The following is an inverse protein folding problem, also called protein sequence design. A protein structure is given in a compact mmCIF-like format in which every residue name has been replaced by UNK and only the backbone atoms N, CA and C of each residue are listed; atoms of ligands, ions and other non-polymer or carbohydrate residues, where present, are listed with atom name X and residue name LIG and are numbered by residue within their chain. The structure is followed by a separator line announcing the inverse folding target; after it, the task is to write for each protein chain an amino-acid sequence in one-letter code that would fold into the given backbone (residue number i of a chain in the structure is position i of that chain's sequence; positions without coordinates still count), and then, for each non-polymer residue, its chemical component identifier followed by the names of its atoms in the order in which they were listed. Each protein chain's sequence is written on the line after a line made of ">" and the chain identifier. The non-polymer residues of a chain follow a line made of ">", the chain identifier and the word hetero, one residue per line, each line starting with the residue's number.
data_IF_590025452934
#
_entry.id   IF_590025452934
#
_cell.length_a   1.000
_cell.length_b   1.000
_cell.length_c   1.000
_cell.angle_alpha   90.00
_cell.angle_beta   90.00
_cell.angle_gamma   90.00
#
_symmetry.space_group_name_H-M   'P 1'
#
loop_
_entity.id
_entity.type
_entity.pdbx_description
1 polymer ?
#
# COMPACT_ATOMS: atom_id res chain seq x y z
N UNK A 1 25.45 -25.93 -11.31
CA UNK A 1 24.62 -25.59 -10.42
C UNK A 1 23.22 -26.80 -9.48
N UNK A 2 23.70 -26.80 -8.33
CA UNK A 2 22.91 -27.33 -7.38
C UNK A 2 21.52 -26.20 -7.75
N UNK A 3 20.31 -27.79 -7.78
CA UNK A 3 19.09 -27.42 -7.77
C UNK A 3 18.81 -26.79 -6.07
N UNK A 4 17.88 -25.99 -6.55
CA UNK A 4 17.07 -25.15 -5.44
C UNK A 4 16.50 -26.09 -4.67
N UNK A 5 15.72 -26.82 -4.68
CA UNK A 5 15.07 -28.10 -4.10
C UNK A 5 15.71 -29.01 -3.51
N UNK A 6 16.78 -29.27 -4.10
CA UNK A 6 18.01 -30.23 -3.76
C UNK A 6 18.99 -29.76 -2.51
N UNK A 7 19.21 -28.40 -2.67
CA UNK A 7 20.03 -27.61 -2.02
C UNK A 7 19.23 -27.81 -0.41
N UNK A 8 18.02 -27.18 -0.28
CA UNK A 8 17.29 -26.88 0.32
C UNK A 8 16.66 -28.41 1.56
N UNK A 9 16.23 -29.50 0.68
CA UNK A 9 16.01 -30.59 0.91
C UNK A 9 17.23 -30.51 2.19
N UNK A 10 18.23 -30.81 1.39
CA UNK A 10 19.49 -31.42 2.38
C UNK A 10 19.57 -30.87 3.95
N UNK A 11 19.63 -29.52 3.18
CA UNK A 11 19.61 -28.10 4.54
C UNK A 11 18.55 -28.81 5.51
N UNK A 12 17.00 -28.71 5.15
CA UNK A 12 16.23 -29.45 5.99
C UNK A 12 16.28 -30.55 6.55
N UNK A 13 17.18 -31.59 5.82
CA UNK A 13 16.67 -32.94 6.12
C UNK A 13 18.25 -33.13 7.19
N UNK A 14 19.25 -32.46 7.24
CA UNK A 14 20.37 -32.37 8.04
C UNK A 14 20.29 -31.48 9.65
N UNK A 15 19.57 -30.54 9.44
CA UNK A 15 19.41 -29.43 10.71
C UNK A 15 17.73 -29.19 11.56
N UNK A 16 16.57 -29.81 10.83
CA UNK A 16 15.44 -29.28 10.68
C UNK A 16 14.89 -27.68 9.90
N UNK A 17 13.89 -28.04 10.11
CA UNK A 17 13.37 -26.67 9.56
C UNK A 17 13.31 -25.50 10.91
N UNK A 18 13.36 -24.03 11.02
CA UNK A 18 13.16 -23.59 11.32
C UNK A 18 11.95 -22.14 11.29
N UNK A 19 11.50 -22.36 10.17
CA UNK A 19 9.74 -21.52 9.58
C UNK A 19 10.50 -20.21 9.33
N UNK A 20 11.86 -20.44 8.68
CA UNK A 20 12.70 -18.90 7.79
C UNK A 20 12.84 -19.99 6.47
N UNK A 21 13.22 -18.83 5.46
CA UNK A 21 13.41 -18.82 4.20
C UNK A 21 15.45 -18.80 4.12
N UNK A 22 15.87 -19.10 4.82
CA UNK A 22 17.49 -19.03 5.78
C UNK A 22 17.99 -19.58 4.65
N UNK A 23 17.57 -20.73 4.06
CA UNK A 23 18.67 -22.27 3.16
C UNK A 23 18.09 -20.95 2.27
N UNK A 24 16.96 -20.94 1.22
CA UNK A 24 16.54 -20.56 -0.22
C UNK A 24 17.41 -19.22 0.00
N UNK A 25 17.47 -18.26 0.94
CA UNK A 25 18.32 -16.78 0.97
C UNK A 25 20.03 -17.10 0.82
N UNK A 26 20.37 -18.05 1.37
CA UNK A 26 21.95 -18.37 1.10
C UNK A 26 21.86 -18.94 -0.23
N UNK A 27 20.90 -19.81 -0.73
CA UNK A 27 21.38 -20.44 -2.25
C UNK A 27 20.98 -19.19 -3.62
N UNK A 28 20.10 -18.35 -3.33
CA UNK A 28 19.86 -17.18 -4.01
C UNK A 28 21.29 -16.44 -4.28
N UNK A 29 21.64 -16.16 -2.91
CA UNK A 29 22.73 -14.93 -2.94
C UNK A 29 23.99 -15.93 -3.83
N UNK A 30 24.03 -17.56 -4.01
CA UNK A 30 25.35 -18.21 -4.25
C UNK A 30 25.11 -17.95 -5.71
N UNK A 31 24.00 -17.96 -6.11
CA UNK A 31 23.64 -17.83 -7.42
C UNK A 31 22.96 -16.63 -8.45
N UNK A 32 23.25 -15.65 -7.53
CA UNK A 32 22.90 -14.24 -8.28
C UNK A 32 21.90 -13.63 -8.80
N UNK A 33 20.55 -14.25 -8.02
CA UNK A 33 19.30 -14.16 -7.93
C UNK A 33 18.77 -13.11 -6.71
N UNK A 34 17.88 -12.45 -7.50
CA UNK A 34 17.85 -11.58 -5.99
C UNK A 34 16.59 -11.37 -5.06
N UNK A 35 17.17 -11.92 -4.00
CA UNK A 35 16.41 -12.42 -2.68
C UNK A 35 15.02 -12.39 -2.99
N UNK A 36 14.87 -10.54 -3.07
CA UNK A 36 13.25 -9.92 -2.67
C UNK A 36 12.51 -10.54 -4.27
N UNK A 37 12.77 -10.78 -5.14
CA UNK A 37 11.92 -11.28 -6.66
C UNK A 37 11.35 -12.89 -6.37
N UNK A 38 12.67 -13.39 -5.84
CA UNK A 38 12.43 -14.94 -5.03
C UNK A 38 11.50 -14.83 -4.11
N UNK A 39 11.81 -14.47 -3.27
CA UNK A 39 10.89 -14.45 -1.93
C UNK A 39 9.17 -14.11 -1.97
N UNK A 40 8.91 -13.06 -2.96
CA UNK A 40 7.87 -12.76 -3.92
C UNK A 40 7.24 -13.73 -4.44
N UNK A 41 8.26 -14.63 -5.25
CA UNK A 41 7.98 -15.83 -6.00
C UNK A 41 7.35 -16.63 -4.68
N UNK A 42 7.86 -17.43 -4.19
CA UNK A 42 8.01 -18.39 -3.23
C UNK A 42 6.24 -18.21 -2.08
N UNK A 43 6.46 -16.82 -1.78
CA UNK A 43 5.38 -16.21 -1.12
C UNK A 43 4.04 -16.39 -1.94
N UNK A 44 3.93 -16.16 -3.35
CA UNK A 44 3.04 -16.33 -4.07
C UNK A 44 2.20 -17.79 -4.32
N UNK A 45 3.63 -19.00 -4.43
CA UNK A 45 3.04 -19.93 -4.47
C UNK A 45 2.72 -20.72 -3.25
N UNK A 46 2.51 -19.56 -1.81
CA UNK A 46 2.01 -20.62 -0.58
C UNK A 46 3.20 -21.04 -0.14
N UNK A 47 4.67 -20.76 -0.69
CA UNK A 47 5.95 -20.71 0.08
C UNK A 47 6.64 -20.10 1.10
N UNK A 48 6.40 -20.30 2.57
CA UNK A 48 6.40 -19.08 3.77
C UNK A 48 8.30 -20.14 4.77
N UNK A 49 8.31 -20.74 4.17
CA UNK A 49 9.52 -21.99 4.90
C UNK A 49 10.12 -22.54 3.71
N UNK A 50 11.30 -22.63 4.32
CA UNK A 50 12.26 -23.54 3.60
C UNK A 50 11.92 -25.01 3.68
N UNK A 51 10.93 -25.37 4.35
CA UNK A 51 10.31 -26.06 4.33
C UNK A 51 9.04 -26.90 3.13
N UNK A 52 8.38 -25.57 3.20
CA UNK A 52 7.29 -25.61 2.32
C UNK A 52 7.45 -24.87 1.17
N UNK A 53 8.58 -24.80 0.88
CA UNK A 53 9.54 -24.97 -0.50
C UNK A 53 9.82 -26.47 -0.96
N UNK A 54 10.34 -27.60 0.01
CA UNK A 54 10.76 -28.31 -0.32
C UNK A 54 9.43 -29.40 -0.69
N UNK A 55 8.18 -28.81 0.06
CA UNK A 55 7.11 -29.68 0.02
C UNK A 55 6.67 -29.50 -1.14
N UNK A 56 5.95 -28.28 -1.69
CA UNK A 56 5.22 -27.32 -2.37
C UNK A 56 5.54 -27.61 -3.84
N UNK A 57 7.04 -26.98 -4.15
CA UNK A 57 7.91 -26.78 -5.73
C UNK A 57 7.90 -28.13 -6.17
N UNK A 58 7.33 -28.17 -7.44
CA UNK A 58 7.65 -29.37 -7.95
C UNK A 58 8.46 -29.53 -8.76
N UNK A 59 8.94 -28.45 -9.55
CA UNK A 59 10.27 -27.83 -10.36
C UNK A 59 11.29 -26.77 -9.92
N UNK A 60 12.30 -26.42 -9.77
CA UNK A 60 13.55 -25.31 -9.46
C UNK A 60 12.62 -24.55 -10.70
N UNK A 61 11.43 -24.18 -11.23
CA UNK A 61 11.00 -23.21 -12.31
C UNK A 61 9.81 -22.58 -10.99
N UNK A 62 10.46 -20.90 -10.57
CA UNK A 62 8.65 -20.25 -10.06
C UNK A 62 8.55 -19.76 -11.17
N UNK A 63 7.23 -19.99 -10.96
CA UNK A 63 6.29 -18.97 -12.08
C UNK A 63 6.11 -17.63 -11.09
N UNK A 64 6.27 -16.60 -11.80
CA UNK A 64 5.20 -15.59 -11.71
C UNK A 64 4.27 -15.73 -11.70
N UNK A 65 3.39 -15.69 -11.12
CA UNK A 65 1.84 -15.46 -11.76
C UNK A 65 2.02 -14.09 -11.91
N UNK A 66 2.28 -13.56 -13.20
CA UNK A 66 1.92 -12.40 -14.00
C UNK A 66 0.41 -12.21 -13.72
N UNK A 67 -0.36 -11.65 -12.64
CA UNK A 67 -1.03 -11.03 -12.23
C UNK A 67 -1.79 -10.46 -13.32
N UNK A 68 -3.19 -10.66 -13.89
CA UNK A 68 -3.32 -10.12 -15.61
C UNK A 68 -3.56 -9.01 -15.09
N UNK A 69 -2.67 -7.77 -15.61
CA UNK A 69 -3.34 -6.74 -15.56
C UNK A 69 -3.81 -6.00 -16.63
N UNK A 70 -5.12 -6.48 -16.93
CA UNK A 70 -5.76 -5.33 -17.39
C UNK A 70 -5.29 -3.76 -16.60
N UNK A 71 -4.69 -3.11 -17.96
CA UNK A 71 -4.70 -1.82 -17.53
C UNK A 71 -5.96 -0.92 -17.94
N UNK A 72 -6.26 -0.91 -16.46
CA UNK A 72 -8.06 0.16 -16.50
C UNK A 72 -7.07 1.37 -16.63
N UNK A 73 -6.84 2.19 -18.31
CA UNK A 73 -7.23 2.85 -18.56
C UNK A 73 -8.32 4.11 -17.84
N UNK A 74 -8.92 3.56 -16.59
CA UNK A 74 -9.74 4.92 -16.36
C UNK A 74 -10.26 4.95 -14.69
N UNK A 75 -9.10 4.54 -13.84
CA UNK A 75 -10.08 4.67 -12.21
C UNK A 75 -8.84 5.47 -11.27
N UNK A 76 -9.38 6.61 -11.17
CA UNK A 76 -9.04 7.33 -10.31
C UNK A 76 -9.77 7.61 -9.14
N UNK A 77 -10.25 6.31 -8.47
CA UNK A 77 -10.69 6.45 -6.68
C UNK A 77 -11.88 6.98 -7.23
N UNK A 78 -12.84 6.28 -8.03
CA UNK A 78 -14.58 6.38 -8.04
C UNK A 78 -15.18 4.50 -7.04
N UNK A 79 -16.20 5.64 -6.47
CA UNK A 79 -17.41 5.20 -6.34
C UNK A 79 -18.36 6.25 -7.56
N UNK A 80 -19.02 5.03 -8.24
CA UNK A 80 -19.57 5.71 -9.58
C UNK A 80 -20.45 7.13 -9.01
N UNK A 81 -20.79 7.45 -7.95
CA UNK A 81 -21.97 8.98 -7.73
C UNK A 81 -21.64 9.80 -7.08
N UNK A 82 -19.89 10.16 -7.51
CA UNK A 82 -19.60 11.29 -6.57
C UNK A 82 -20.59 12.86 -7.89
N UNK A 83 -21.79 13.41 -7.35
CA UNK A 83 -21.97 14.68 -8.21
C UNK A 83 -20.63 15.33 -7.91
N UNK A 84 -20.62 16.46 -8.71
CA UNK A 84 -19.39 17.54 -9.20
C UNK A 84 -19.38 18.64 -8.18
N UNK A 85 -18.81 19.07 -8.30
CA UNK A 85 -18.27 20.03 -6.51
C UNK A 85 -19.65 21.26 -6.17
N UNK A 86 -19.88 21.04 -5.07
CA UNK A 86 -20.38 22.22 -4.66
C UNK A 86 -19.44 23.07 -4.05
N UNK A 87 -19.57 24.54 -4.36
CA UNK A 87 -18.43 25.64 -4.11
C UNK A 87 -18.05 25.94 -2.30
N UNK A 88 -18.63 24.70 -1.53
CA UNK A 88 -18.46 24.22 -0.32
C UNK A 88 -16.52 24.31 -0.25
N UNK A 89 -16.31 25.26 0.55
CA UNK A 89 -14.82 25.69 1.79
C UNK A 89 -14.72 23.92 2.63
N UNK A 90 -13.39 23.77 1.97
CA UNK A 90 -12.98 22.23 2.63
C UNK A 90 -12.17 23.31 4.16
N UNK A 91 -12.08 22.77 5.40
CA UNK A 91 -11.86 23.26 6.58
C UNK A 91 -11.07 21.78 7.25
N UNK A 92 -11.04 20.85 6.48
CA UNK A 92 -11.10 19.36 7.11
C UNK A 92 -9.78 18.75 6.48
N UNK A 93 -8.73 18.29 6.90
CA UNK A 93 -7.80 17.46 6.29
C UNK A 93 -7.25 16.51 6.86
N UNK A 94 -6.46 15.32 6.15
CA UNK A 94 -5.83 14.48 6.97
C UNK A 94 -4.45 14.97 7.06
N UNK A 95 -3.99 14.89 8.06
CA UNK A 95 -2.80 15.03 8.43
C UNK A 95 -1.54 13.70 9.39
N UNK A 96 -0.45 13.50 8.92
CA UNK A 96 0.50 12.93 10.21
C UNK A 96 0.41 13.09 10.87
N UNK A 97 0.94 12.44 12.60
CA UNK A 97 1.34 12.45 13.73
C UNK A 97 2.73 11.84 13.68
N UNK A 98 2.97 13.03 14.64
CA UNK A 98 4.72 11.61 15.25
C UNK A 98 3.92 10.85 16.34
N UNK A 99 4.95 9.77 16.75
CA UNK A 99 4.83 8.92 18.09
C UNK A 99 4.10 7.24 17.68
N UNK A 100 2.91 7.70 16.44
CA UNK A 100 2.09 6.44 16.15
C UNK A 100 3.33 4.73 15.92
N UNK A 101 4.34 4.79 16.34
CA UNK A 101 5.19 3.87 16.12
C UNK A 101 5.95 3.27 14.72
N UNK A 102 5.53 2.43 14.42
CA UNK A 102 6.25 1.70 13.23
C UNK A 102 5.16 1.81 11.86
N UNK A 103 5.83 1.91 10.97
CA UNK A 103 5.21 2.15 9.69
C UNK A 103 4.29 3.19 9.50
N UNK A 104 5.11 4.29 10.15
CA UNK A 104 4.47 5.46 10.44
C UNK A 104 5.26 6.77 9.81
N UNK A 105 6.15 6.87 8.80
CA UNK A 105 7.06 7.80 8.47
C UNK A 105 6.94 9.46 7.79
N UNK A 106 5.69 9.76 7.62
CA UNK A 106 5.35 10.95 7.57
C UNK A 106 5.55 12.08 8.44
N UNK A 107 5.92 12.94 8.03
CA UNK A 107 6.04 14.68 9.52
C UNK A 107 4.97 15.01 9.99
N UNK A 108 5.27 15.41 11.05
CA UNK A 108 4.23 15.18 11.89
C UNK A 108 3.44 16.99 11.82
N UNK A 109 2.05 16.80 11.32
CA UNK A 109 0.97 17.98 10.75
C UNK A 109 1.20 17.48 9.31
N UNK A 110 2.12 17.00 8.89
CA UNK A 110 2.23 17.41 7.21
C UNK A 110 0.59 16.40 6.58
N UNK A 111 0.64 16.76 5.27
CA UNK A 111 -1.10 16.67 4.60
C UNK A 111 -0.65 15.34 4.30
N UNK A 112 -1.72 14.37 4.24
CA UNK A 112 -1.76 12.81 3.89
C UNK A 112 -2.65 12.63 2.66
N UNK A 113 -1.90 12.28 2.49
CA UNK A 113 -2.73 11.51 0.52
C UNK A 113 -3.01 10.01 0.42
N UNK A 114 -4.00 9.90 0.04
CA UNK A 114 -4.43 8.26 0.23
C UNK A 114 -3.36 7.97 -1.14
N UNK A 115 -2.20 6.63 -1.36
CA UNK A 115 -1.34 6.15 -2.24
C UNK A 115 -2.23 6.16 -3.48
N UNK A 116 -1.96 6.33 -4.95
CA UNK A 116 -2.74 5.86 -5.78
C UNK A 116 -2.39 4.59 -6.16
N UNK A 117 -3.13 3.73 -6.86
CA UNK A 117 -3.12 2.34 -7.64
C UNK A 117 -1.50 1.99 -7.60
N UNK A 118 -1.16 0.77 -7.06
CA UNK A 118 0.37 0.79 -7.79
C UNK A 118 1.33 1.75 -7.77
N UNK A 119 1.40 2.51 -6.48
CA UNK A 119 2.31 2.93 -5.64
C UNK A 119 3.19 2.18 -5.17
N UNK A 120 4.27 2.16 -5.58
CA UNK A 120 5.40 1.41 -3.92
C UNK A 120 5.65 2.62 -3.28
N UNK A 121 5.48 2.00 -2.25
CA UNK A 121 6.02 3.01 -0.55
C UNK A 121 7.67 3.50 -0.88
N UNK A 122 7.95 4.39 -0.06
CA UNK A 122 9.24 4.62 -0.37
C UNK A 122 9.78 3.85 0.79
N UNK A 123 8.87 3.39 1.83
CA UNK A 123 9.53 3.10 3.18
C UNK A 123 8.34 1.61 3.61
N UNK A 124 8.87 0.70 4.15
CA UNK A 124 7.99 -0.71 4.36
C UNK A 124 6.89 0.27 5.53
N UNK A 125 5.64 -0.53 4.66
CA UNK A 125 4.12 -0.99 5.05
C UNK A 125 3.98 -2.06 5.97
N UNK A 126 2.97 -2.42 6.05
CA UNK A 126 2.49 -4.25 6.67
C UNK A 126 1.84 -4.46 4.83
N UNK A 127 1.87 -4.93 4.72
CA UNK A 127 1.42 -5.99 2.88
C UNK A 127 -0.09 -6.02 3.24
N UNK A 128 -0.49 -5.94 3.97
CA UNK A 128 -2.34 -6.00 4.21
C UNK A 128 -2.89 -5.02 4.25
N UNK A 129 -2.27 -3.36 4.43
CA UNK A 129 -2.70 -2.30 4.29
C UNK A 129 -2.19 -1.79 3.28
N UNK A 130 -3.24 -0.89 3.19
CA UNK A 130 -3.17 0.63 2.01
C UNK A 130 -2.62 2.02 2.90
N UNK A 131 -1.64 2.68 2.14
CA UNK A 131 -1.05 3.45 2.66
C UNK A 131 -1.40 4.87 2.73
N UNK A 132 -1.00 6.52 3.08
CA UNK A 132 -1.27 7.67 2.84
C UNK A 132 0.26 8.03 2.72
N UNK A 133 0.59 8.91 1.65
CA UNK A 133 1.86 9.59 1.05
C UNK A 133 1.55 10.84 1.48
N UNK A 134 2.46 11.24 2.47
CA UNK A 134 3.20 12.74 3.11
C UNK A 134 3.40 13.64 1.88
N UNK A 135 2.68 14.79 1.43
CA UNK A 135 2.67 15.62 0.40
C UNK A 135 4.02 16.33 0.76
N UNK A 136 4.72 16.46 1.59
CA UNK A 136 6.10 17.29 1.54
C UNK A 136 7.20 16.23 1.74
N UNK A 137 7.40 14.93 2.29
CA UNK A 137 7.88 14.41 2.24
C UNK A 137 8.07 13.09 1.06
N UNK A 138 6.88 12.56 0.74
CA UNK A 138 6.85 11.64 0.20
C UNK A 138 6.81 10.14 0.82
N UNK A 139 6.66 10.16 2.50
CA UNK A 139 7.11 8.57 3.10
C UNK A 139 5.60 8.67 3.38
N UNK A 140 5.67 7.10 3.62
CA UNK A 140 4.13 6.40 3.47
C UNK A 140 3.86 6.56 5.23
N UNK A 141 2.78 6.37 5.07
CA UNK A 141 2.00 6.35 6.85
C UNK A 141 0.81 5.08 6.69
N UNK A 142 0.49 4.67 7.51
CA UNK A 142 -0.06 3.96 7.45
C UNK A 142 -1.59 4.28 8.23
N UNK A 143 -1.64 5.64 9.39
CA UNK A 143 -2.54 5.86 9.74
C UNK A 143 -2.29 7.23 9.52
N UNK A 144 -3.42 8.49 9.34
CA UNK A 144 -4.03 10.02 9.57
C UNK A 144 -4.70 10.15 10.27
N UNK A 145 -4.60 11.42 10.94
CA UNK A 145 -5.70 11.86 11.54
C UNK A 145 -6.66 13.49 10.71
N UNK A 146 -7.29 13.32 11.17
CA UNK A 146 -8.66 14.49 10.42
C UNK A 146 -8.17 15.86 11.37
N UNK A 147 -7.78 16.59 10.68
CA UNK A 147 -7.31 18.12 11.49
C UNK A 147 -7.96 19.15 10.82
N UNK A 148 -8.27 20.31 11.82
CA UNK A 148 -9.02 21.64 11.11
C UNK A 148 -8.06 21.87 9.91
N UNK A 149 -7.84 22.40 9.07
CA UNK A 149 -7.35 23.76 8.09
C UNK A 149 -8.21 24.81 7.97
N UNK A 150 -7.45 25.99 7.37
CA UNK A 150 -7.59 27.32 6.88
C UNK A 150 -8.40 26.83 6.04
N UNK A 151 -10.16 27.02 5.36
CA UNK A 151 -10.90 27.43 4.60
C UNK A 151 -10.06 27.38 3.29
N UNK A 152 -9.96 26.25 2.22
CA UNK A 152 -9.86 26.07 1.10
C UNK A 152 -10.45 25.53 -0.11
N UNK A 153 -10.65 25.89 -1.03
CA UNK A 153 -11.37 25.52 -1.91
C UNK A 153 -10.93 24.25 -2.80
N UNK A 154 -11.60 23.45 -3.32
CA UNK A 154 -11.15 21.93 -4.11
C UNK A 154 -10.16 22.19 -4.63
N UNK A 155 -9.70 23.55 -5.63
CA UNK A 155 -8.58 23.90 -6.73
C UNK A 155 -7.72 24.60 -6.19
N UNK A 156 -7.55 25.29 -4.99
CA UNK A 156 -6.10 25.30 -3.96
C UNK A 156 -5.94 24.02 -3.27
N UNK A 157 -6.62 23.26 -3.31
CA UNK A 157 -6.09 21.85 -2.62
C UNK A 157 -5.19 21.40 -3.72
N UNK A 158 -5.65 21.29 -3.97
CA UNK A 158 -4.87 20.66 -5.78
C UNK A 158 -3.82 21.31 -6.00
N UNK A 159 -3.68 22.73 -6.50
CA UNK A 159 -2.58 23.51 -7.21
C UNK A 159 -1.33 23.15 -5.75
N UNK A 160 -2.00 23.23 -4.48
CA UNK A 160 -1.29 23.03 -3.90
C UNK A 160 -0.28 21.52 -3.04
N UNK A 161 -1.13 20.38 -3.86
CA UNK A 161 -0.50 19.06 -4.05
C UNK A 161 -0.01 19.33 -5.29
N UNK A 162 0.09 19.52 -6.09
CA UNK A 162 1.10 19.68 -7.43
C UNK A 162 1.94 20.37 -7.38
N UNK A 163 1.89 21.40 -6.55
CA UNK A 163 3.14 22.34 -6.18
C UNK A 163 4.12 21.13 -5.50
N UNK A 164 4.11 19.89 -4.46
CA UNK A 164 4.96 19.33 -4.16
C UNK A 164 5.80 18.56 -5.34
N UNK A 165 7.04 18.21 -4.56
CA UNK A 165 8.10 17.53 -5.38
C UNK A 165 7.94 15.84 -4.91
N UNK A 166 6.70 15.22 -5.02
CA UNK A 166 6.77 14.04 -4.81
C UNK A 166 5.77 13.59 -6.12
N UNK A 167 6.19 12.98 -6.52
CA UNK A 167 6.31 12.58 -8.14
C UNK A 167 4.88 11.57 -8.41
N UNK A 168 4.85 10.96 -7.11
CA UNK A 168 3.90 9.95 -6.28
C UNK A 168 2.63 10.67 -7.21
N UNK A 169 2.22 11.91 -6.79
CA UNK A 169 0.88 12.26 -5.79
C UNK A 169 0.55 13.57 -7.44
N UNK A 170 1.56 13.42 -8.45
CA UNK A 170 1.16 13.96 -9.66
C UNK A 170 -0.21 13.60 -10.70
N UNK A 171 -1.07 12.42 -10.29
CA UNK A 171 -2.05 12.12 -10.66
C UNK A 171 -3.87 12.50 -10.17
N UNK A 172 -2.66 13.20 -8.40
CA UNK A 172 -3.78 13.91 -7.44
C UNK A 172 -4.61 15.00 -8.25
N UNK A 173 -5.72 15.03 -8.10
CA UNK A 173 -6.58 15.85 -9.34
C UNK A 173 -8.29 16.04 -7.91
N UNK A 174 -9.01 16.93 -8.26
CA UNK A 174 -10.23 17.75 -8.05
C UNK A 174 -10.92 16.33 -6.80
N UNK A 175 -11.38 14.94 -8.34
CA UNK A 175 -12.04 13.59 -8.17
C UNK A 175 -11.66 13.58 -6.95
N UNK A 176 -10.00 13.05 -6.73
CA UNK A 176 -9.32 12.54 -5.22
C UNK A 176 -9.79 13.36 -3.92
N UNK A 177 -9.51 14.80 -4.03
CA UNK A 177 -9.96 15.72 -2.87
C UNK A 177 -11.50 15.25 -2.68
N UNK A 178 -12.46 15.37 -3.98
CA UNK A 178 -13.73 15.37 -3.33
C UNK A 178 -14.06 13.86 -2.54
N UNK A 179 -13.60 12.81 -3.05
CA UNK A 179 -13.26 11.68 -2.10
C UNK A 179 -12.71 11.91 -1.11
N UNK A 180 -11.74 12.24 -1.17
CA UNK A 180 -11.55 12.54 1.01
C UNK A 180 -12.09 13.18 1.73
N UNK A 181 -13.00 14.47 1.13
CA UNK A 181 -13.68 14.93 1.95
C UNK A 181 -15.10 14.32 2.19
N UNK A 182 -15.39 13.94 1.66
CA UNK A 182 -16.81 13.15 1.75
C UNK A 182 -16.30 12.01 2.73
N UNK A 183 -15.28 11.00 2.75
CA UNK A 183 -14.86 10.35 3.82
C UNK A 183 -14.72 10.58 5.42
N UNK A 184 -13.75 12.03 5.35
CA UNK A 184 -13.88 12.64 6.44
C UNK A 184 -14.62 13.79 6.69
N UNK A 185 -15.60 14.60 5.71
CA UNK A 185 -16.33 15.56 6.65
C UNK A 185 -17.17 15.06 7.97
N UNK A 186 -17.63 14.33 8.40
CA UNK A 186 -18.45 13.58 9.12
C UNK A 186 -18.11 13.35 10.37
N UNK A 187 -16.43 13.01 10.22
CA UNK A 187 -15.63 12.83 11.20
C UNK A 187 -15.30 13.65 12.39
N UNK A 188 -15.04 13.76 13.77
CA UNK A 188 -14.75 14.55 14.62
C UNK A 188 -12.92 14.98 14.24
N UNK A 189 -12.44 15.95 14.94
CA UNK A 189 -11.15 16.06 14.88
C UNK A 189 -10.36 15.08 15.90
N UNK A 190 -9.42 15.04 15.53
CA UNK A 190 -8.83 14.22 15.60
C UNK A 190 -8.92 12.58 16.13
N UNK A 191 -10.14 12.19 15.02
CA UNK A 191 -10.19 10.82 14.18
C UNK A 191 -9.01 10.42 13.79
N UNK A 192 -8.51 9.11 14.10
CA UNK A 192 -7.50 8.89 13.17
C UNK A 192 -8.45 7.48 11.94
N UNK A 193 -7.61 7.53 11.07
CA UNK A 193 -8.13 7.12 9.61
C UNK A 193 -6.96 6.28 8.84
N UNK A 194 -7.70 5.19 8.47
CA UNK A 194 -6.95 4.63 7.79
C UNK A 194 -7.19 4.22 5.95
N UNK A 195 -6.71 3.43 5.20
CA UNK A 195 -6.65 3.69 3.45
C UNK A 195 -6.83 2.30 3.72
N UNK A 196 -7.16 1.73 2.62
CA UNK A 196 -7.84 0.23 2.12
C UNK A 196 -7.89 0.43 0.31
N UNK A 197 -7.71 -0.60 0.16
CA UNK A 197 -7.99 -1.24 -1.43
C UNK A 197 -9.23 -2.65 -1.76
N UNK A 198 -10.60 -2.27 -1.61
CA UNK A 198 -11.45 -3.14 -1.56
C UNK A 198 -11.96 -3.65 -2.95
N UNK A 199 -11.39 -4.80 -3.49
CA UNK A 199 -12.19 -5.40 -4.46
C UNK A 199 -13.38 -5.64 -4.40
N UNK A 200 -14.86 -5.04 -5.31
CA UNK A 200 -16.01 -4.82 -5.11
C UNK A 200 -16.44 -5.58 -6.19
N UNK A 201 -16.93 -6.90 -6.21
CA UNK A 201 -17.44 -7.76 -7.31
C UNK A 201 -18.85 -7.22 -7.66
N UNK A 202 -19.48 -6.68 -8.47
CA UNK A 202 -20.60 -6.19 -9.31
C UNK A 202 -21.11 -7.00 -10.43
N UNK A 203 -21.87 -7.13 -10.51
CA UNK A 203 -22.89 -7.37 -11.85
C UNK A 203 -22.18 -7.27 -13.33
N UNK A 204 -21.34 -6.40 -13.48
CA UNK A 204 -20.18 -6.01 -14.96
C UNK A 204 -18.65 -5.95 -14.60
N UNK A 205 -18.58 -7.50 -13.54
CA UNK A 205 -17.28 -7.54 -13.38
C UNK A 205 -16.43 -7.04 -11.79
N UNK A 206 -15.49 -7.35 -11.95
CA UNK A 206 -14.97 -6.76 -10.16
C UNK A 206 -14.07 -5.90 -10.94
N UNK A 207 -14.30 -4.50 -9.32
CA UNK A 207 -14.03 -3.22 -9.71
C UNK A 207 -13.33 -2.93 -8.06
N UNK A 208 -12.14 -2.41 -8.47
CA UNK A 208 -11.27 -2.13 -7.12
C UNK A 208 -11.37 -0.28 -6.43
N UNK A 209 -11.97 -0.24 -5.09
CA UNK A 209 -12.62 1.07 -4.48
C UNK A 209 -11.64 1.34 -3.38
N UNK A 210 -10.77 2.35 -3.37
CA UNK A 210 -10.37 3.29 -2.52
C UNK A 210 -11.23 3.47 -1.49
N UNK A 211 -10.80 3.16 -0.13
CA UNK A 211 -11.63 3.31 1.32
C UNK A 211 -10.88 4.20 1.93
N UNK A 212 -11.27 5.35 2.75
CA UNK A 212 -11.24 5.69 4.15
C UNK A 212 -11.94 5.48 5.25
N UNK A 213 -10.89 4.71 6.47
CA UNK A 213 -11.97 4.25 7.54
C UNK A 213 -11.15 4.95 8.37
N UNK A 214 -12.16 4.56 9.44
CA UNK A 214 -11.77 5.28 11.04
C UNK A 214 -11.22 4.09 11.79
N UNK A 215 -10.19 4.53 12.49
CA UNK A 215 -8.76 2.98 12.70
C UNK A 215 -8.88 3.66 14.36
N UNK A 216 -8.52 2.72 15.42
CA UNK A 216 -8.58 2.66 16.80
C UNK A 216 -7.28 2.90 16.61
N UNK A 217 -6.35 3.74 17.20
CA UNK A 217 -5.02 3.69 17.86
C UNK A 217 -5.19 3.64 19.60
N UNK A 218 -4.39 2.89 19.64
CA UNK A 218 -3.91 2.73 21.16
C UNK A 218 -2.87 3.98 21.65
N UNK A 219 -3.25 4.90 22.30
CA UNK A 219 -2.22 5.40 22.81
C UNK A 219 -1.65 5.23 23.92
#
# INVERSE_FOLDING_TARGET
>A
MTSLISDIDKHVRASGCNHTHQFAQVWAAQNGIDWRDMLDALEQNCMFCDCEIVANLETDQLEFIESAVAVEAANRWLSPSLKAADDSMITRWIVAKEGLGKNNYAQDGEWLIPAPWGATPRKRVRKTVHFFIGAQSGMPTEVGFVAEIEPQSTAQIVERIAASSVTELSPFDTRVVWFVQQKIARLAVSSAVGTDLREVVGVSGKRRELNIYRVIVRG
#
